data_IF_033621552157
#
_entry.id   IF_033621552157
#
_cell.length_a   1.000
_cell.length_b   1.000
_cell.length_c   1.000
_cell.angle_alpha   90.00
_cell.angle_beta   90.00
_cell.angle_gamma   90.00
#
_symmetry.space_group_name_H-M   'P 1'
#
loop_
_entity.id
_entity.type
_entity.pdbx_description
1 polymer ?
#
# COMPACT_ATOMS: atom_id res chain seq x y z
N UNK A 1 -51.22 4.29 38.36
CA UNK A 1 -50.27 5.04 38.63
C UNK A 1 -49.41 3.97 38.16
N UNK A 2 -48.22 4.06 37.55
CA UNK A 2 -46.77 4.01 37.70
C UNK A 2 -46.49 2.72 37.19
N UNK A 3 -45.54 1.83 36.61
CA UNK A 3 -44.82 2.63 36.03
C UNK A 3 -44.07 2.00 34.78
N UNK A 4 -43.77 1.14 33.26
CA UNK A 4 -43.16 0.45 32.58
C UNK A 4 -41.87 1.37 31.98
N UNK A 5 -40.93 1.14 32.92
CA UNK A 5 -39.20 1.52 32.78
C UNK A 5 -38.93 0.10 32.00
N UNK A 6 -37.63 -0.23 31.20
CA UNK A 6 -37.47 0.47 30.30
C UNK A 6 -36.72 -0.05 29.04
N UNK A 7 -36.90 -0.66 27.95
CA UNK A 7 -35.97 -1.23 27.16
C UNK A 7 -36.22 -0.10 26.25
N UNK A 8 -34.62 0.35 25.83
CA UNK A 8 -33.72 0.93 24.67
C UNK A 8 -32.46 0.45 24.35
N UNK A 9 -31.59 -0.12 25.62
CA UNK A 9 -30.40 -0.41 25.11
C UNK A 9 -30.07 -1.50 24.50
N UNK A 10 -31.16 -2.23 24.07
CA UNK A 10 -30.27 -3.35 22.89
C UNK A 10 -30.30 -3.30 21.38
N UNK A 11 -31.22 -1.86 21.25
CA UNK A 11 -31.44 -2.09 19.75
C UNK A 11 -30.31 -1.27 18.62
N UNK A 12 -29.22 -0.90 19.47
CA UNK A 12 -28.31 0.03 18.43
C UNK A 12 -27.09 -1.29 18.36
N UNK A 13 -27.28 -2.23 18.45
CA UNK A 13 -25.81 -3.60 18.44
C UNK A 13 -26.37 -4.10 16.70
N UNK A 14 -27.71 -4.66 16.40
CA UNK A 14 -28.11 -5.22 15.76
C UNK A 14 -27.71 -4.50 14.41
N UNK A 15 -27.93 -4.04 13.43
CA UNK A 15 -27.88 -3.15 12.33
C UNK A 15 -26.85 -3.28 11.28
N UNK A 16 -25.08 -4.17 12.14
CA UNK A 16 -24.23 -4.18 11.40
C UNK A 16 -24.06 -5.80 11.37
N UNK A 17 -24.79 -7.02 11.50
CA UNK A 17 -24.73 -8.32 11.41
C UNK A 17 -25.58 -9.01 10.76
N UNK A 18 -26.36 -8.54 9.61
CA UNK A 18 -26.79 -8.96 8.73
C UNK A 18 -27.16 -9.15 7.21
N UNK A 19 -25.91 -8.74 6.68
CA UNK A 19 -25.72 -8.94 5.42
C UNK A 19 -24.46 -9.07 4.46
N UNK A 20 -24.57 -10.88 5.07
CA UNK A 20 -23.79 -11.51 4.65
C UNK A 20 -24.37 -13.33 4.63
N UNK A 21 -25.07 -13.35 3.32
CA UNK A 21 -25.11 -14.47 3.12
C UNK A 21 -26.42 -14.51 1.65
N UNK A 22 -25.86 -14.45 0.92
CA UNK A 22 -26.60 -14.89 -0.99
C UNK A 22 -26.42 -13.88 -1.64
N UNK A 23 -25.37 -14.80 -2.36
CA UNK A 23 -24.37 -14.43 -3.67
C UNK A 23 -23.98 -14.95 -4.46
N UNK A 24 -23.64 -16.75 -4.20
CA UNK A 24 -23.18 -17.75 -4.96
C UNK A 24 -24.20 -17.65 -6.14
N UNK A 25 -23.70 -16.58 -6.98
CA UNK A 25 -24.86 -17.68 -8.49
C UNK A 25 -24.15 -16.32 -9.51
N UNK A 26 -23.45 -16.57 -10.03
CA UNK A 26 -23.91 -16.09 -12.07
C UNK A 26 -23.20 -14.64 -11.74
N UNK A 27 -21.46 -14.14 -11.99
CA UNK A 27 -21.38 -13.31 -12.73
C UNK A 27 -19.73 -13.64 -13.50
N UNK A 28 -19.57 -14.71 -14.57
CA UNK A 28 -18.85 -14.97 -15.45
C UNK A 28 -18.63 -13.18 -16.35
N UNK A 29 -18.04 -13.15 -16.86
CA UNK A 29 -17.80 -11.93 -17.72
C UNK A 29 -17.31 -10.42 -16.70
N UNK A 30 -16.40 -10.50 -15.98
CA UNK A 30 -15.67 -9.07 -16.56
C UNK A 30 -14.11 -9.66 -16.79
N UNK A 31 -14.33 -9.37 -18.41
CA UNK A 31 -12.45 -9.82 -18.58
C UNK A 31 -11.62 -8.61 -18.20
N UNK A 32 -11.05 -9.68 -17.02
CA UNK A 32 -9.35 -8.72 -16.31
C UNK A 32 -8.75 -8.74 -17.84
N UNK A 33 -9.09 -7.89 -18.15
CA UNK A 33 -7.79 -7.03 -19.16
C UNK A 33 -6.10 -7.65 -18.02
N UNK A 34 -5.94 -8.67 -18.26
CA UNK A 34 -4.40 -8.32 -17.76
C UNK A 34 -3.79 -7.38 -18.68
N UNK A 35 -4.04 -6.20 -18.34
CA UNK A 35 -2.81 -5.14 -19.28
C UNK A 35 -1.60 -6.40 -18.88
N UNK A 36 -0.83 -6.41 -20.33
CA UNK A 36 0.06 -7.90 -20.24
C UNK A 36 1.28 -6.63 -19.95
N UNK A 37 1.88 -6.52 -18.90
CA UNK A 37 2.95 -6.15 -17.65
C UNK A 37 3.80 -6.46 -19.12
N UNK A 38 4.92 -5.25 -19.89
CA UNK A 38 5.61 -5.60 -20.79
C UNK A 38 6.72 -6.00 -20.00
N UNK A 39 7.75 -7.14 -20.08
CA UNK A 39 8.52 -7.64 -19.60
C UNK A 39 9.55 -6.22 -19.31
N UNK A 40 9.83 -6.24 -18.28
CA UNK A 40 10.68 -4.89 -18.14
C UNK A 40 10.44 -4.03 -16.85
N UNK A 41 10.76 -4.93 -15.77
CA UNK A 41 10.99 -3.90 -14.34
C UNK A 41 10.47 -2.85 -13.76
N UNK A 42 8.68 -3.56 -14.35
CA UNK A 42 7.64 -2.53 -13.39
C UNK A 42 7.52 -2.99 -12.21
N UNK A 43 7.57 -2.43 -11.02
CA UNK A 43 7.20 -2.39 -9.69
C UNK A 43 5.30 -2.06 -10.06
N UNK A 44 4.84 -2.71 -9.35
CA UNK A 44 3.44 -3.20 -9.60
C UNK A 44 2.96 -2.56 -8.69
N UNK A 45 1.50 -1.69 -9.01
CA UNK A 45 1.03 -0.43 -8.37
C UNK A 45 -0.06 -1.04 -7.26
N UNK A 46 0.00 -2.64 -6.81
CA UNK A 46 -0.56 -3.33 -6.28
C UNK A 46 0.07 -3.81 -4.86
N UNK A 47 -0.57 -4.82 -3.92
CA UNK A 47 -0.11 -5.58 -3.01
C UNK A 47 -0.83 -6.44 -3.28
N UNK A 48 -1.10 -7.73 -3.30
CA UNK A 48 -1.95 -8.90 -3.36
C UNK A 48 -3.22 -8.67 -3.66
N UNK A 49 -3.25 -7.97 -5.37
CA UNK A 49 -4.36 -7.76 -5.47
C UNK A 49 -4.94 -6.35 -5.79
N UNK A 50 -4.69 -5.99 -4.40
CA UNK A 50 -5.08 -4.32 -3.76
C UNK A 50 -4.86 -3.10 -4.42
N UNK A 51 -5.41 -2.13 -5.07
CA UNK A 51 -5.35 -1.37 -5.77
C UNK A 51 -5.88 -0.33 -5.20
N UNK A 52 -5.14 1.34 -5.62
CA UNK A 52 -6.07 1.89 -5.25
C UNK A 52 -7.19 2.79 -5.59
N UNK A 53 -8.23 3.16 -5.24
CA UNK A 53 -9.32 3.50 -6.06
C UNK A 53 -10.81 1.98 -5.63
N UNK A 54 -10.51 1.08 -5.31
CA UNK A 54 -10.88 -0.23 -5.30
C UNK A 54 -12.03 0.09 -3.99
N UNK A 55 -13.16 -1.03 -4.13
CA UNK A 55 -14.14 -0.56 -2.87
C UNK A 55 -13.41 -1.56 -1.90
N UNK A 56 -13.93 -1.47 -0.84
CA UNK A 56 -13.97 -2.52 0.47
C UNK A 56 -13.99 -3.80 0.57
N UNK A 57 -15.20 -4.15 -0.10
CA UNK A 57 -15.36 -5.74 -0.14
C UNK A 57 -14.41 -6.67 -1.06
N UNK A 58 -14.35 -5.46 -2.33
CA UNK A 58 -13.49 -6.04 -3.23
C UNK A 58 -11.94 -6.08 -3.02
N UNK A 59 -11.53 -5.34 -2.24
CA UNK A 59 -10.21 -5.11 -1.45
C UNK A 59 -10.00 -6.33 -0.18
N UNK A 60 -10.82 -6.59 0.46
CA UNK A 60 -10.90 -7.74 1.30
C UNK A 60 -10.68 -9.15 0.83
N UNK A 61 -11.18 -9.20 -0.57
CA UNK A 61 -11.76 -10.60 -0.89
C UNK A 61 -10.04 -10.26 -1.78
N UNK A 62 -9.90 -9.65 -2.00
CA UNK A 62 -8.51 -10.06 -3.05
C UNK A 62 -7.40 -10.07 -1.68
N UNK A 63 -7.12 -9.74 -0.89
CA UNK A 63 -6.28 -10.17 0.56
C UNK A 63 -6.70 -11.53 0.66
N UNK A 64 -7.72 -11.95 0.88
CA UNK A 64 -8.04 -12.92 0.95
C UNK A 64 -7.68 -14.08 -0.09
N UNK A 65 -8.24 -14.06 -1.37
CA UNK A 65 -7.26 -15.43 -1.84
C UNK A 65 -5.95 -14.73 -2.12
N UNK A 66 -5.54 -13.95 -2.80
CA UNK A 66 -3.94 -13.53 -2.83
C UNK A 66 -3.37 -14.26 -1.88
N UNK A 67 -3.70 -14.06 -0.82
CA UNK A 67 -2.93 -14.43 0.44
C UNK A 67 -2.97 -15.55 0.81
N UNK A 68 -3.63 -16.57 0.15
CA UNK A 68 -4.09 -18.08 0.63
C UNK A 68 -4.67 -18.04 2.05
N UNK A 69 -5.44 -16.72 2.06
CA UNK A 69 -6.42 -17.11 3.50
C UNK A 69 -7.39 -18.41 3.68
N UNK A 70 -7.30 -18.84 4.77
CA UNK A 70 -8.29 -20.30 5.36
C UNK A 70 -9.91 -19.46 4.99
N UNK A 71 -11.06 -20.71 5.26
CA UNK A 71 -12.26 -20.20 5.41
C UNK A 71 -11.98 -19.51 7.09
N UNK A 72 -12.77 -18.79 7.72
CA UNK A 72 -13.12 -18.48 8.81
C UNK A 72 -11.38 -16.88 9.31
N UNK A 73 -11.30 -16.85 8.25
CA UNK A 73 -9.54 -15.94 8.34
C UNK A 73 -9.90 -14.29 6.93
N UNK A 74 -10.93 -14.46 6.79
CA UNK A 74 -11.61 -13.73 5.65
C UNK A 74 -11.32 -11.84 6.71
N UNK A 75 -10.88 -11.81 8.21
CA UNK A 75 -11.30 -10.78 8.16
C UNK A 75 -9.54 -9.67 8.97
N UNK A 76 -9.44 -8.73 8.87
CA UNK A 76 -8.62 -7.92 9.27
C UNK A 76 -8.14 -8.44 10.87
N UNK A 77 -7.16 -8.32 11.07
CA UNK A 77 -6.56 -8.71 12.33
C UNK A 77 -6.93 -7.42 13.11
N UNK A 78 -6.80 -6.02 12.75
CA UNK A 78 -7.11 -5.80 13.43
C UNK A 78 -7.74 -4.16 12.09
N UNK A 79 -8.72 -2.65 13.08
CA UNK A 79 -8.91 -2.02 12.12
C UNK A 79 -9.29 -0.51 13.03
N UNK A 80 -8.38 0.34 13.12
CA UNK A 80 -8.33 1.52 13.68
C UNK A 80 -9.04 3.01 12.21
N UNK A 81 -9.87 3.90 13.19
CA UNK A 81 -10.03 5.24 12.22
C UNK A 81 -9.16 6.18 12.43
N UNK A 82 -8.69 6.82 11.66
CA UNK A 82 -7.62 7.84 11.09
C UNK A 82 -8.22 9.19 10.65
N UNK A 83 -7.23 9.64 10.08
CA UNK A 83 -7.79 11.67 9.79
C UNK A 83 -8.09 12.08 10.79
N UNK A 84 -8.50 13.32 10.46
CA UNK A 84 -8.64 14.67 11.28
C UNK A 84 -10.08 14.21 11.73
N UNK A 85 -10.58 13.80 10.68
CA UNK A 85 -12.04 13.46 10.98
C UNK A 85 -12.45 12.43 11.62
N UNK A 86 -11.48 11.03 11.79
CA UNK A 86 -12.02 9.91 11.62
C UNK A 86 -12.73 8.89 10.76
N UNK A 87 -12.70 9.56 9.98
CA UNK A 87 -13.48 9.08 8.52
C UNK A 87 -12.64 7.70 7.39
N UNK A 88 -11.14 8.43 7.71
CA UNK A 88 -10.32 7.29 7.35
C UNK A 88 -10.47 5.17 8.11
N UNK A 89 -10.75 4.41 7.36
CA UNK A 89 -10.63 3.41 8.29
C UNK A 89 -9.19 2.53 7.78
N UNK A 90 -8.09 2.39 8.86
CA UNK A 90 -7.01 1.48 8.29
C UNK A 90 -7.28 0.29 8.87
N UNK A 91 -7.06 -0.83 7.99
CA UNK A 91 -6.92 -2.29 8.30
C UNK A 91 -6.03 -2.60 8.06
N UNK A 92 -5.41 -4.07 9.22
CA UNK A 92 -4.28 -4.39 9.64
C UNK A 92 -4.33 -6.22 9.18
N UNK A 93 -3.85 -6.55 8.57
CA UNK A 93 -3.43 -8.33 7.91
C UNK A 93 -1.59 -8.53 8.58
N UNK A 94 -2.24 -8.79 9.37
CA UNK A 94 -0.76 -9.86 10.10
C UNK A 94 -0.22 -10.96 9.77
N UNK A 95 1.44 -11.55 9.93
CA UNK A 95 1.97 -12.94 9.79
C UNK A 95 1.46 -13.34 7.96
N UNK A 96 1.03 -12.72 7.16
CA UNK A 96 1.31 -12.71 5.88
C UNK A 96 2.38 -13.27 4.98
N UNK A 97 2.45 -14.42 4.43
CA UNK A 97 3.86 -14.78 3.81
C UNK A 97 4.81 -13.66 2.67
N UNK A 98 4.06 -12.79 2.83
CA UNK A 98 4.90 -11.62 2.06
C UNK A 98 4.93 -10.47 3.14
N UNK A 99 4.59 -10.57 4.53
CA UNK A 99 4.34 -9.71 5.63
C UNK A 99 3.22 -8.58 5.92
N UNK A 100 3.41 -7.98 7.02
CA UNK A 100 2.32 -7.24 7.42
C UNK A 100 1.28 -6.30 6.38
N UNK A 101 0.55 -6.20 6.42
CA UNK A 101 -0.34 -5.50 5.30
C UNK A 101 -1.20 -4.63 5.82
N UNK A 102 -1.12 -3.21 5.69
CA UNK A 102 -1.77 -2.13 6.47
C UNK A 102 -2.44 -1.77 4.95
N UNK A 103 -3.82 -1.04 4.79
CA UNK A 103 -4.89 -0.78 3.85
C UNK A 103 -5.70 0.66 4.89
N UNK A 104 -5.68 1.84 3.69
CA UNK A 104 -6.74 2.58 4.04
C UNK A 104 -7.91 3.11 3.21
N UNK A 105 -8.57 3.21 3.72
CA UNK A 105 -10.14 3.20 3.25
C UNK A 105 -10.39 4.75 3.48
N UNK A 106 -10.27 5.21 2.59
CA UNK A 106 -11.03 7.20 2.58
C UNK A 106 -12.55 7.21 2.57
N UNK A 107 -12.51 7.60 4.11
CA UNK A 107 -14.48 7.53 4.17
C UNK A 107 -14.94 6.14 4.60
N UNK A 108 -14.02 4.95 4.75
CA UNK A 108 -14.19 3.96 4.67
C UNK A 108 -15.28 3.29 3.04
N UNK A 109 -14.78 3.79 2.48
CA UNK A 109 -15.17 3.20 0.56
C UNK A 109 -14.12 2.36 -0.07
N UNK A 110 -13.58 3.71 -0.51
CA UNK A 110 -11.83 3.32 -1.65
C UNK A 110 -10.85 3.02 -0.79
N UNK A 111 -10.26 2.46 -1.16
CA UNK A 111 -8.87 2.43 -0.98
C UNK A 111 -7.87 3.77 -1.31
N UNK A 112 -6.92 4.14 -0.56
CA UNK A 112 -6.21 5.12 -0.97
C UNK A 112 -4.89 5.23 -0.28
N UNK A 113 -5.02 4.19 0.07
CA UNK A 113 -3.19 3.71 0.54
C UNK A 113 -3.36 2.34 1.23
N UNK A 114 -2.32 1.77 0.32
CA UNK A 114 -1.54 0.28 0.64
C UNK A 114 -0.21 0.33 1.22
N UNK A 115 0.60 0.15 2.35
CA UNK A 115 1.33 -0.20 2.91
C UNK A 115 1.71 -1.80 3.57
N UNK A 116 2.96 -2.28 2.86
CA UNK A 116 3.58 -3.43 3.20
C UNK A 116 4.81 -3.41 4.02
N UNK A 117 5.10 -3.73 4.99
CA UNK A 117 6.34 -4.51 5.66
C UNK A 117 6.14 -5.54 5.42
N UNK A 118 7.66 -5.48 4.94
CA UNK A 118 8.15 -6.61 4.28
C UNK A 118 8.65 -7.92 5.64
N UNK A 119 7.84 -9.41 5.20
CA UNK A 119 8.46 -10.21 6.49
C UNK A 119 10.22 -10.75 5.72
N UNK A 120 10.22 -11.02 4.39
CA UNK A 120 11.29 -11.11 3.79
C UNK A 120 11.74 -9.68 3.20
N UNK A 121 12.91 -9.47 3.91
CA UNK A 121 13.20 -7.69 2.95
C UNK A 121 13.79 -8.09 1.90
N UNK A 122 13.50 -7.60 0.59
CA UNK A 122 14.33 -7.58 -0.32
C UNK A 122 15.50 -6.12 -0.57
N UNK A 123 16.32 -6.14 -1.02
CA UNK A 123 17.49 -5.49 -1.19
C UNK A 123 17.27 -4.47 -2.61
N UNK A 124 18.11 -3.17 -2.33
CA UNK A 124 17.67 -2.43 -3.37
C UNK A 124 18.61 -3.04 -4.80
N UNK A 125 19.14 -3.73 -5.01
CA UNK A 125 19.47 -4.90 -6.23
C UNK A 125 18.49 -5.47 -6.76
N UNK A 126 17.77 -6.29 -5.48
CA UNK A 126 16.41 -7.14 -5.91
C UNK A 126 15.41 -6.49 -6.89
N UNK A 127 15.41 -5.10 -6.12
CA UNK A 127 14.23 -4.31 -6.50
C UNK A 127 14.59 -3.04 -7.80
N UNK A 128 15.96 -3.44 -8.19
CA UNK A 128 16.88 -2.41 -9.09
C UNK A 128 16.22 -0.98 -8.94
N UNK A 129 16.58 -0.44 -7.40
CA UNK A 129 16.68 0.68 -7.33
C UNK A 129 17.73 1.62 -7.10
N UNK A 130 18.48 2.49 -7.78
CA UNK A 130 18.89 3.44 -7.88
C UNK A 130 19.49 3.51 -6.60
N UNK A 131 21.08 3.64 -6.08
CA UNK A 131 21.58 3.70 -4.60
C UNK A 131 21.94 5.21 -4.92
N UNK A 132 21.84 6.38 -5.87
CA UNK A 132 21.98 7.48 -5.68
C UNK A 132 20.53 8.21 -6.50
N UNK A 133 20.44 9.34 -6.35
CA UNK A 133 19.21 10.22 -6.90
C UNK A 133 19.74 10.57 -8.47
N UNK A 134 21.00 9.60 -8.85
CA UNK A 134 21.72 10.10 -10.11
C UNK A 134 22.17 8.49 -10.70
N UNK A 135 21.82 8.29 -11.56
CA UNK A 135 22.96 7.09 -12.83
C UNK A 135 23.80 7.37 -12.67
N UNK A 136 24.35 8.64 -13.08
CA UNK A 136 25.75 9.19 -13.36
C UNK A 136 26.66 9.19 -11.83
N UNK A 137 26.09 9.60 -10.65
CA UNK A 137 26.63 8.81 -9.54
C UNK A 137 26.95 7.45 -8.50
N UNK A 138 26.38 6.68 -10.13
CA UNK A 138 26.74 5.47 -9.97
C UNK A 138 28.32 5.03 -10.73
N UNK A 139 28.64 6.36 -11.34
CA UNK A 139 29.71 5.96 -12.39
C UNK A 139 30.78 6.60 -12.02
N UNK A 140 31.18 7.34 -11.19
CA UNK A 140 32.07 8.32 -10.46
C UNK A 140 32.38 7.15 -9.09
N UNK A 141 33.86 6.39 -9.72
CA UNK A 141 34.10 5.65 -8.66
C UNK A 141 34.86 5.84 -7.69
N UNK A 142 34.46 6.93 -6.59
CA UNK A 142 35.13 7.52 -5.21
C UNK A 142 34.74 7.30 -3.88
N UNK A 143 33.17 7.11 -3.99
CA UNK A 143 32.43 6.81 -3.43
C UNK A 143 32.27 5.63 -2.57
N UNK A 144 33.03 5.35 -1.23
CA UNK A 144 33.44 3.72 -1.11
C UNK A 144 32.32 2.74 -0.61
N UNK A 145 30.84 3.45 -0.97
CA UNK A 145 29.36 2.48 -1.31
C UNK A 145 29.71 1.52 -2.64
N UNK A 146 29.89 1.99 -3.38
CA UNK A 146 30.18 1.73 -5.20
C UNK A 146 31.12 0.27 -5.57
N UNK A 147 32.00 -0.60 -4.86
CA UNK A 147 32.98 -1.55 -4.93
C UNK A 147 32.27 -2.79 -4.72
N UNK A 148 30.72 -2.79 -4.55
CA UNK A 148 29.51 -3.74 -5.01
C UNK A 148 28.66 -3.73 -5.85
N UNK A 149 28.35 -2.59 -6.39
CA UNK A 149 27.61 -2.38 -7.47
C UNK A 149 27.90 -2.94 -9.00
N UNK A 150 26.93 -3.91 -9.17
CA UNK A 150 26.74 -4.50 -10.36
C UNK A 150 26.77 -3.58 -11.01
N UNK A 151 27.43 -2.79 -12.20
CA UNK A 151 27.68 -1.68 -13.27
C UNK A 151 27.10 -2.37 -14.50
N UNK A 152 26.58 -4.01 -14.63
CA UNK A 152 26.27 -3.78 -15.86
C UNK A 152 24.80 -4.21 -15.54
N UNK A 153 24.37 -3.67 -14.35
CA UNK A 153 22.72 -3.82 -14.08
C UNK A 153 21.84 -2.48 -14.48
N UNK A 154 20.93 -2.24 -15.45
CA UNK A 154 20.40 -1.25 -15.27
C UNK A 154 18.91 -0.87 -14.17
N UNK A 155 19.36 -0.19 -13.70
CA UNK A 155 18.56 0.35 -12.66
C UNK A 155 17.41 0.78 -13.27
N UNK A 156 16.45 1.11 -11.89
CA UNK A 156 15.10 2.30 -12.33
C UNK A 156 15.38 3.51 -12.49
N UNK A 157 15.12 4.27 -13.60
CA UNK A 157 15.66 5.39 -13.14
C UNK A 157 14.63 6.70 -12.88
N UNK A 158 13.33 6.57 -12.91
CA UNK A 158 12.09 6.80 -12.62
C UNK A 158 11.48 7.27 -11.55
N UNK A 159 12.38 6.58 -10.61
CA UNK A 159 12.23 6.96 -9.05
C UNK A 159 13.11 7.86 -8.88
N UNK A 160 12.48 8.81 -7.83
CA UNK A 160 12.98 10.47 -7.34
C UNK A 160 13.29 9.36 -5.76
N UNK A 161 14.19 10.52 -5.25
CA UNK A 161 15.22 9.96 -4.17
C UNK A 161 14.78 10.75 -3.12
N UNK A 162 14.44 10.19 -1.79
CA UNK A 162 14.79 11.25 -0.85
C UNK A 162 15.16 10.66 0.68
N UNK A 163 14.12 11.49 1.68
CA UNK A 163 14.16 10.79 3.06
C UNK A 163 12.53 11.25 3.80
N UNK A 164 12.32 10.23 4.85
CA UNK A 164 11.19 10.09 5.32
C UNK A 164 10.90 10.97 6.67
N UNK A 165 12.41 11.37 6.93
CA UNK A 165 12.46 12.18 8.27
C UNK A 165 13.34 13.23 8.09
N UNK A 166 13.53 14.04 9.01
CA UNK A 166 14.47 15.08 8.88
C UNK A 166 16.02 14.88 9.62
N UNK A 167 16.14 14.10 10.18
CA UNK A 167 17.37 13.27 10.86
C UNK A 167 17.88 11.97 9.74
N UNK A 168 16.82 11.82 8.30
CA UNK A 168 17.00 11.05 7.28
C UNK A 168 17.72 9.99 7.54
N UNK A 169 17.07 9.62 8.60
CA UNK A 169 17.13 7.90 9.22
C UNK A 169 16.49 7.08 8.36
N UNK A 170 15.35 7.22 7.48
CA UNK A 170 15.06 6.28 6.17
C UNK A 170 15.15 7.29 5.05
N UNK A 171 15.84 6.44 3.68
CA UNK A 171 15.69 6.57 2.57
C UNK A 171 13.95 6.26 1.69
N UNK A 172 13.55 7.25 1.09
CA UNK A 172 12.76 7.06 0.65
C UNK A 172 12.80 6.50 -1.13
N UNK A 173 12.60 5.80 -1.93
CA UNK A 173 12.43 6.36 -3.59
C UNK A 173 10.45 6.19 -4.09
N UNK A 174 10.64 6.96 -4.40
CA UNK A 174 9.14 7.29 -5.10
C UNK A 174 8.62 7.64 -6.59
N UNK A 175 7.51 7.02 -7.46
CA UNK A 175 7.48 7.61 -8.59
C UNK A 175 6.19 7.86 -8.58
N UNK A 176 5.71 9.06 -9.25
CA UNK A 176 4.28 9.11 -9.27
C UNK A 176 3.82 8.53 -10.52
N UNK A 177 3.09 7.64 -10.76
CA UNK A 177 1.91 7.61 -11.98
C UNK A 177 0.67 7.87 -12.26
N UNK A 178 0.59 8.67 -13.31
CA UNK A 178 -0.29 9.78 -13.48
C UNK A 178 -1.50 8.85 -13.59
N UNK A 179 -2.82 8.94 -13.22
CA UNK A 179 -4.11 7.70 -13.56
C UNK A 179 -4.76 8.86 -14.57
N UNK A 180 -6.13 7.84 -15.38
CA UNK A 180 -6.87 8.57 -16.50
C UNK A 180 -8.09 9.41 -15.66
N UNK A 181 -8.32 9.24 -14.63
CA UNK A 181 -9.18 10.16 -13.91
C UNK A 181 -7.88 11.81 -13.31
N UNK A 182 -6.84 11.76 -13.85
CA UNK A 182 -6.08 13.08 -13.29
C UNK A 182 -5.61 13.17 -11.93
N UNK A 183 -5.91 12.17 -11.32
CA UNK A 183 -4.94 11.96 -10.17
C UNK A 183 -3.47 10.87 -10.00
N UNK A 184 -2.61 11.33 -9.01
CA UNK A 184 -1.62 10.35 -9.30
C UNK A 184 -1.36 9.67 -8.11
N UNK A 185 -0.83 8.36 -8.28
CA UNK A 185 -0.72 7.01 -7.46
C UNK A 185 0.49 7.04 -6.92
N UNK A 186 1.28 7.47 -6.04
CA UNK A 186 2.40 7.04 -5.52
C UNK A 186 2.96 5.46 -5.09
N UNK A 187 3.92 5.29 -6.41
CA UNK A 187 4.59 3.95 -5.45
C UNK A 187 5.69 4.17 -5.07
N UNK A 188 6.48 3.85 -3.70
CA UNK A 188 7.63 4.21 -3.40
C UNK A 188 7.68 2.52 -2.55
N UNK A 189 9.44 3.22 -2.14
CA UNK A 189 9.99 2.07 -1.13
C UNK A 189 10.99 2.97 -0.01
N UNK A 190 10.70 1.95 1.06
CA UNK A 190 11.38 2.85 2.34
C UNK A 190 12.11 1.69 2.81
N UNK A 191 14.34 2.71 3.13
CA UNK A 191 14.57 1.20 3.56
C UNK A 191 14.65 1.42 4.85
N UNK A 192 15.42 0.79 5.71
CA UNK A 192 15.64 0.28 7.16
C UNK A 192 16.33 1.88 7.26
N UNK A 193 16.38 1.93 8.81
CA UNK A 193 17.14 2.84 9.42
C UNK A 193 18.48 2.75 9.36
N UNK A 194 19.15 4.00 8.88
CA UNK A 194 20.44 4.76 8.43
C UNK A 194 21.33 4.74 10.07
N UNK A 195 22.60 4.25 9.75
CA UNK A 195 23.27 4.83 11.41
C UNK A 195 23.47 6.20 11.78
N UNK A 196 23.55 6.06 12.43
CA UNK A 196 23.90 8.40 13.40
C UNK A 196 24.90 8.60 12.75
N UNK A 197 25.74 8.17 11.46
CA UNK A 197 26.61 9.15 10.67
C UNK A 197 26.03 9.09 9.15
N UNK A 198 24.46 8.71 9.13
CA UNK A 198 23.84 8.69 7.82
C UNK A 198 24.39 7.67 6.43
N UNK A 199 25.16 6.85 6.84
CA UNK A 199 25.26 5.74 6.43
C UNK A 199 24.31 4.62 6.32
N UNK A 200 24.03 4.34 5.08
CA UNK A 200 22.55 3.25 5.22
C UNK A 200 23.49 2.09 5.47
N UNK A 201 22.89 1.95 7.01
CA UNK A 201 23.33 1.04 8.34
C UNK A 201 22.99 -1.19 7.16
N UNK A 202 21.76 -0.70 6.50
CA UNK A 202 21.33 -2.11 5.85
C UNK A 202 20.68 -1.89 4.58
N UNK A 203 21.07 -2.17 3.51
CA UNK A 203 20.71 -1.81 1.81
C UNK A 203 19.26 -2.98 1.28
N UNK A 204 18.33 -2.94 2.49
CA UNK A 204 17.17 -4.09 2.78
C UNK A 204 16.05 -2.78 2.56
N UNK A 205 15.05 -3.15 1.86
CA UNK A 205 14.17 -2.16 1.95
C UNK A 205 12.42 -2.70 2.95
N UNK A 206 12.47 -1.95 3.82
CA UNK A 206 11.41 -2.74 4.96
C UNK A 206 9.99 -2.19 4.39
N UNK A 207 9.91 -1.57 3.78
CA UNK A 207 8.11 -1.04 2.93
C UNK A 207 8.29 -0.48 1.70
N UNK A 208 7.13 -1.22 0.78
CA UNK A 208 6.44 -1.16 -0.25
C UNK A 208 4.99 -0.11 0.19
N UNK A 209 5.16 1.34 0.04
CA UNK A 209 3.95 2.03 -0.35
C UNK A 209 3.48 2.28 -1.67
N UNK A 210 2.14 1.84 -1.45
CA UNK A 210 0.89 2.53 -2.58
C UNK A 210 -0.02 3.71 -2.23
N UNK A 211 0.00 4.99 -2.82
CA UNK A 211 -0.60 6.08 -1.96
C UNK A 211 -1.26 7.00 -2.93
N UNK A 212 -2.56 7.71 -2.66
CA UNK A 212 -2.51 8.53 -3.69
C UNK A 212 -1.74 10.12 -3.46
N UNK A 213 -1.03 10.09 -4.44
CA UNK A 213 -0.71 11.56 -4.03
C UNK A 213 -0.90 12.86 -3.27
N UNK A 214 -0.31 12.93 -2.09
CA UNK A 214 -1.05 13.93 -0.69
C UNK A 214 -1.82 15.28 -1.66
N UNK A 215 -1.12 15.77 -2.50
CA UNK A 215 -1.45 17.01 -3.71
C UNK A 215 -2.99 16.64 -4.16
N UNK A 216 -2.77 15.47 -4.25
CA UNK A 216 -4.25 14.84 -5.64
C UNK A 216 -5.44 14.47 -4.72
N UNK A 217 -5.11 14.44 -3.19
CA UNK A 217 -6.49 13.60 -2.62
C UNK A 217 -7.96 13.90 -2.66
N UNK A 218 -7.88 15.38 -3.23
CA UNK A 218 -9.69 15.90 -3.65
C UNK A 218 -10.06 15.42 -5.19
N UNK A 219 -8.74 15.44 -5.66
CA UNK A 219 -8.84 14.86 -7.12
C UNK A 219 -9.69 13.46 -7.31
N UNK A 220 -8.70 12.71 -6.24
CA UNK A 220 -9.01 11.38 -5.82
C UNK A 220 -10.57 10.88 -5.37
N UNK A 221 -10.92 12.12 -4.52
CA UNK A 221 -12.28 11.36 -3.90
C UNK A 221 -13.31 12.37 -4.82
N UNK A 222 -13.11 12.92 -5.33
CA UNK A 222 -14.34 13.63 -6.87
C UNK A 222 -14.25 12.62 -7.28
N UNK A 223 -13.35 11.91 -8.45
CA UNK A 223 -13.24 11.12 -9.07
C UNK A 223 -13.46 9.20 -8.81
N UNK A 224 -13.39 9.16 -7.18
CA UNK A 224 -14.70 8.26 -6.76
C UNK A 224 -16.06 8.83 -6.73
N UNK A 225 -16.72 9.66 -6.92
CA UNK A 225 -17.73 10.12 -6.65
C UNK A 225 -18.05 10.01 -4.95
N UNK A 226 -16.95 10.60 -4.51
CA UNK A 226 -17.15 11.00 -3.04
C UNK A 226 -17.41 12.55 -3.40
N UNK A 227 -18.34 13.45 -2.68
CA UNK A 227 -18.64 14.70 -2.44
C UNK A 227 -19.52 14.97 -1.03
#
# INVERSE_FOLDING_TARGET
MRQQTGSNLHRLARTIGALLVVALGASLCAAQESAKTESGTGHEDHILGVRIGMDVPTALQAVFVNAHRKPGQEKPDALRHEGKDKKDVRVLYKGLEVGDLEIVFADGKWVKEIMLIYSKRPTMNDLMLAPTGSIDAVTDRNDVLDSHLNIAKKYDDRYSIGYTSTQKTERYWWRDDATPAGYHVRVGFISGRVTEAGAIADRTIYRKLITVKPEDEDKFLKAMGAS
#
